data_IF_182955267792
#
_entry.id   IF_182955267792
#
_cell.length_a   1.000
_cell.length_b   1.000
_cell.length_c   1.000
_cell.angle_alpha   90.00
_cell.angle_beta   90.00
_cell.angle_gamma   90.00
#
_symmetry.space_group_name_H-M   'P 1'
#
loop_
_entity.id
_entity.type
_entity.pdbx_description
1 polymer ?
#
# COMPACT_ATOMS: atom_id res chain seq x y z
N UNK A 1 -15.10 -4.67 16.59
CA UNK A 1 -13.56 -4.57 16.18
C UNK A 1 -13.24 -3.34 16.99
N UNK A 2 -12.46 -2.91 18.13
CA UNK A 2 -11.72 -2.10 18.55
C UNK A 2 -10.18 -1.64 17.75
N UNK A 3 -9.92 -0.33 17.57
CA UNK A 3 -8.66 0.49 17.44
C UNK A 3 -7.51 1.15 18.00
N UNK A 4 -6.48 0.90 18.05
CA UNK A 4 -5.81 1.73 19.31
C UNK A 4 -4.65 3.10 18.05
N UNK A 5 -4.92 4.05 18.96
CA UNK A 5 -4.41 4.82 18.91
C UNK A 5 -3.34 4.90 19.10
N UNK A 6 -2.19 5.15 17.86
CA UNK A 6 -0.34 4.69 18.72
C UNK A 6 -0.05 6.55 19.42
N UNK A 7 -0.10 7.48 19.37
CA UNK A 7 0.04 8.06 19.53
C UNK A 7 -0.80 8.72 21.26
N UNK A 8 -1.42 7.34 22.11
CA UNK A 8 -1.78 7.48 23.09
C UNK A 8 -3.47 8.05 23.61
N UNK A 9 -3.67 8.63 22.23
CA UNK A 9 -5.18 9.23 22.53
C UNK A 9 -6.34 8.25 22.56
N UNK A 10 -6.12 7.06 22.87
CA UNK A 10 -7.06 6.28 23.54
C UNK A 10 -7.50 5.06 22.01
N UNK A 11 -8.41 4.10 22.79
CA UNK A 11 -9.51 3.40 22.45
C UNK A 11 -10.45 3.91 21.18
N UNK A 12 -10.45 3.45 20.06
CA UNK A 12 -12.06 3.85 19.13
C UNK A 12 -12.29 3.23 18.67
N UNK A 13 -13.59 2.60 18.41
CA UNK A 13 -14.74 1.94 17.80
C UNK A 13 -14.75 2.57 16.31
N UNK A 14 -14.51 1.29 15.58
CA UNK A 14 -14.83 0.88 14.24
C UNK A 14 -14.56 2.03 13.01
N UNK A 15 -15.24 3.03 12.53
CA UNK A 15 -14.82 4.14 11.90
C UNK A 15 -14.31 5.16 12.09
N UNK A 16 -14.40 5.83 12.92
CA UNK A 16 -13.27 6.93 13.04
C UNK A 16 -11.80 7.07 13.32
N UNK A 17 -11.56 5.60 13.97
CA UNK A 17 -10.06 5.58 14.11
C UNK A 17 -9.92 4.98 12.22
N UNK A 18 -10.19 4.08 12.06
CA UNK A 18 -9.93 3.37 10.22
C UNK A 18 -9.80 4.72 9.27
N UNK A 19 -10.99 5.45 9.49
CA UNK A 19 -10.59 6.76 8.44
C UNK A 19 -9.91 8.08 8.75
N UNK A 20 -9.63 8.46 9.66
CA UNK A 20 -9.38 9.92 10.48
C UNK A 20 -7.84 10.02 9.60
N UNK A 21 -7.25 8.89 9.31
CA UNK A 21 -5.48 8.95 8.78
C UNK A 21 -4.47 9.95 9.76
N UNK A 22 -4.69 10.56 10.84
CA UNK A 22 -4.24 11.62 11.32
C UNK A 22 -3.33 11.23 12.35
N UNK A 23 -3.16 10.23 12.95
CA UNK A 23 -2.84 9.29 13.80
C UNK A 23 -2.87 7.35 13.30
N UNK A 24 -1.99 6.91 13.76
CA UNK A 24 -1.91 5.58 12.93
C UNK A 24 -2.26 4.57 14.20
N UNK A 25 -3.64 3.88 13.55
CA UNK A 25 -4.13 3.19 14.30
C UNK A 25 -4.28 2.05 13.78
N UNK A 26 -4.10 1.00 14.70
CA UNK A 26 -3.70 -0.88 14.77
C UNK A 26 -5.15 -1.02 15.01
N UNK A 27 -5.62 -2.10 14.77
CA UNK A 27 -6.38 -3.07 15.86
C UNK A 27 -5.72 -3.56 16.68
N UNK A 28 -6.61 -3.83 17.61
CA UNK A 28 -6.22 -4.08 18.87
C UNK A 28 -6.14 -5.57 19.28
N UNK A 29 -6.87 -6.22 17.99
CA UNK A 29 -6.37 -7.66 17.50
C UNK A 29 -6.74 -7.51 16.36
N UNK A 30 -5.41 -8.81 15.88
CA UNK A 30 -5.62 -8.99 14.27
C UNK A 30 -6.37 -10.03 14.06
N UNK A 31 -7.66 -10.00 13.51
CA UNK A 31 -7.95 -11.22 13.04
C UNK A 31 -7.09 -12.17 12.11
N UNK A 32 -7.26 -13.47 12.46
CA UNK A 32 -6.39 -14.82 11.80
C UNK A 32 -7.33 -15.34 10.61
N UNK A 33 -6.78 -15.15 9.48
CA UNK A 33 -7.90 -15.20 8.30
C UNK A 33 -7.98 -17.00 8.12
N UNK A 34 -8.74 -17.59 7.78
CA UNK A 34 -9.48 -18.96 7.35
C UNK A 34 -8.59 -19.03 6.58
N UNK A 35 -7.95 -19.98 5.80
CA UNK A 35 -7.11 -20.52 4.31
C UNK A 35 -8.17 -21.22 3.60
N UNK A 36 -9.41 -21.40 3.75
CA UNK A 36 -10.64 -21.75 3.40
C UNK A 36 -11.05 -20.65 2.41
N UNK A 37 -10.64 -19.27 2.59
CA UNK A 37 -11.07 -17.98 1.45
C UNK A 37 -10.25 -18.39 0.73
N UNK A 38 -8.86 -18.85 0.03
CA UNK A 38 -8.48 -18.91 -0.85
C UNK A 38 -9.33 -20.11 -2.20
N UNK A 39 -10.36 -20.82 -1.38
CA UNK A 39 -11.01 -21.77 -2.41
C UNK A 39 -12.65 -21.40 -2.56
N UNK A 40 -12.76 -19.92 -1.95
CA UNK A 40 -13.88 -19.05 -2.28
C UNK A 40 -13.61 -19.12 -3.53
N UNK A 41 -14.57 -19.31 -4.60
CA UNK A 41 -14.80 -18.58 -5.99
C UNK A 41 -15.28 -17.82 -6.39
N UNK A 42 -16.47 -17.35 -5.40
CA UNK A 42 -17.09 -15.69 -5.36
C UNK A 42 -15.84 -15.00 -4.71
N UNK A 43 -15.95 -13.65 -5.96
CA UNK A 43 -14.50 -12.77 -5.28
C UNK A 43 -15.41 -11.86 -4.09
N UNK A 44 -16.41 -11.47 -4.41
CA UNK A 44 -17.88 -10.72 -3.36
C UNK A 44 -17.67 -11.62 -2.15
N UNK A 45 -17.53 -12.64 -1.76
CA UNK A 45 -17.73 -13.74 -0.63
C UNK A 45 -16.54 -13.73 0.24
N UNK A 46 -15.50 -13.82 -0.56
CA UNK A 46 -13.88 -13.99 -0.16
C UNK A 46 -13.64 -12.43 0.24
N UNK A 47 -14.22 -11.80 -0.18
CA UNK A 47 -13.56 -10.17 -0.15
C UNK A 47 -14.70 -9.70 1.32
N UNK A 48 -15.48 -10.24 1.57
CA UNK A 48 -16.73 -10.34 2.83
C UNK A 48 -15.95 -11.42 4.02
N UNK A 49 -15.55 -12.38 3.73
CA UNK A 49 -15.28 -12.77 4.54
C UNK A 49 -13.66 -12.17 5.46
N UNK A 50 -12.79 -11.61 4.76
CA UNK A 50 -11.75 -10.70 4.65
C UNK A 50 -12.01 -9.56 5.57
N UNK A 51 -12.74 -8.94 5.20
CA UNK A 51 -13.17 -7.53 5.81
C UNK A 51 -14.43 -7.71 7.43
N UNK A 52 -15.26 -9.07 6.85
CA UNK A 52 -16.02 -9.13 8.41
C UNK A 52 -15.88 -8.85 9.28
N UNK A 53 -14.43 -9.20 9.64
CA UNK A 53 -13.68 -9.59 11.63
C UNK A 53 -13.26 -7.77 11.68
N UNK A 54 -13.12 -6.86 10.43
CA UNK A 54 -12.12 -5.50 10.60
C UNK A 54 -13.70 -4.75 11.39
N UNK A 55 -14.64 -4.78 10.60
CA UNK A 55 -16.00 -4.21 10.86
C UNK A 55 -17.14 -4.73 11.62
N UNK A 56 -16.64 -5.41 12.49
CA UNK A 56 -17.54 -5.96 13.54
C UNK A 56 -18.57 -6.90 12.86
N UNK A 57 -18.47 -7.70 12.02
CA UNK A 57 -19.54 -8.28 11.08
C UNK A 57 -20.70 -7.10 10.69
N UNK A 58 -20.15 -5.95 10.47
CA UNK A 58 -21.53 -4.63 10.26
C UNK A 58 -22.07 -5.50 9.06
N UNK A 59 -23.58 -5.51 8.93
CA UNK A 59 -24.01 -6.33 8.21
C UNK A 59 -24.37 -4.95 7.03
N UNK A 60 -24.12 -3.61 7.01
CA UNK A 60 -24.00 -2.68 5.57
C UNK A 60 -22.50 -2.96 4.88
N UNK A 61 -21.76 -3.90 5.11
CA UNK A 61 -21.06 -4.44 3.78
C UNK A 61 -21.35 -4.88 3.04
N UNK A 62 -22.36 -5.53 3.41
CA UNK A 62 -23.17 -6.09 1.99
C UNK A 62 -23.63 -5.24 0.50
N UNK A 63 -23.85 -4.05 1.21
CA UNK A 63 -24.16 -2.46 0.37
C UNK A 63 -22.49 -1.97 -0.31
N UNK A 64 -21.43 -2.53 0.32
CA UNK A 64 -20.30 -2.16 -0.31
C UNK A 64 -19.74 -2.87 -1.66
N UNK A 65 -20.04 -4.05 -1.12
CA UNK A 65 -19.51 -5.30 -1.87
C UNK A 65 -19.47 -5.04 -3.52
N UNK A 66 -20.81 -5.18 -3.53
CA UNK A 66 -21.39 -4.87 -5.19
C UNK A 66 -20.83 -3.95 -6.00
N UNK A 67 -20.74 -2.62 -4.85
CA UNK A 67 -19.75 -1.90 -5.56
C UNK A 67 -18.48 -1.69 -6.16
N UNK A 68 -17.53 -2.62 -5.71
CA UNK A 68 -16.44 -2.99 -5.62
C UNK A 68 -16.41 -4.01 -7.12
N UNK A 69 -15.67 -3.25 -8.01
CA UNK A 69 -14.88 -4.03 -9.64
C UNK A 69 -13.98 -5.19 -9.08
N UNK A 70 -14.20 -6.50 -9.48
CA UNK A 70 -13.43 -7.62 -9.39
C UNK A 70 -12.42 -7.54 -10.58
N UNK A 71 -12.80 -6.87 -11.66
CA UNK A 71 -11.52 -6.41 -12.48
C UNK A 71 -10.67 -5.73 -12.55
N UNK A 72 -9.50 -6.31 -11.42
CA UNK A 72 -8.63 -6.21 -10.86
C UNK A 72 -7.17 -6.03 -11.64
N UNK A 73 -7.13 -6.29 -12.37
CA UNK A 73 -5.65 -7.02 -13.32
C UNK A 73 -6.06 -8.04 -13.45
N UNK A 74 -4.58 -8.96 -14.12
CA UNK A 74 -4.77 -10.65 -13.92
C UNK A 74 -3.14 -11.05 -13.49
N UNK A 75 -2.95 -12.22 -13.28
CA UNK A 75 -1.76 -13.01 -12.99
C UNK A 75 -0.99 -13.15 -14.52
N UNK A 76 0.21 -12.53 -14.58
CA UNK A 76 0.86 -13.41 -15.63
C UNK A 76 2.05 -14.06 -15.10
N UNK A 77 2.33 -14.96 -15.51
CA UNK A 77 2.86 -16.36 -15.32
C UNK A 77 4.25 -17.05 -16.25
N UNK A 78 5.59 -17.17 -15.81
CA UNK A 78 7.06 -16.99 -16.37
C UNK A 78 6.94 -18.54 -16.58
N UNK A 79 6.77 -18.57 -15.08
CA UNK A 79 6.96 -20.74 -15.46
C UNK A 79 6.24 -21.04 -14.15
N UNK A 80 6.47 -21.82 -13.52
CA UNK A 80 5.95 -22.67 -12.59
C UNK A 80 6.51 -22.38 -10.87
N UNK A 81 7.70 -21.43 -11.09
CA UNK A 81 7.90 -20.52 -9.75
C UNK A 81 8.18 -19.26 -9.34
N UNK A 82 6.87 -18.44 -10.70
CA UNK A 82 6.95 -16.85 -10.67
C UNK A 82 5.73 -16.61 -11.64
N UNK A 83 5.28 -15.90 -10.82
CA UNK A 83 4.24 -15.08 -11.35
C UNK A 83 3.97 -13.41 -10.90
N UNK A 84 3.42 -12.69 -11.60
CA UNK A 84 3.43 -11.71 -10.95
C UNK A 84 2.07 -10.96 -11.30
N UNK A 85 1.62 -10.02 -10.51
CA UNK A 85 -0.01 -9.67 -10.68
C UNK A 85 0.32 -8.39 -12.04
N UNK A 86 -0.30 -8.36 -12.84
CA UNK A 86 -0.61 -7.20 -13.49
C UNK A 86 -1.26 -6.50 -13.16
N UNK A 87 -1.90 -5.29 -12.78
CA UNK A 87 -3.15 -4.14 -12.28
C UNK A 87 -3.50 -3.73 -13.45
N UNK A 88 -4.78 -3.38 -13.12
CA UNK A 88 -5.48 -3.30 -14.20
C UNK A 88 -5.07 -1.69 -15.01
N UNK A 89 -4.48 -0.60 -13.82
CA UNK A 89 -4.64 0.14 -13.84
C UNK A 89 -3.48 0.80 -12.76
N UNK A 90 -3.22 0.14 -11.65
CA UNK A 90 -2.92 0.51 -10.13
C UNK A 90 -2.41 -0.65 -9.39
N UNK A 91 -1.83 -1.49 -8.62
CA UNK A 91 -1.79 -2.52 -7.21
C UNK A 91 -2.81 -1.66 -6.51
N UNK A 92 -3.07 -0.32 -6.30
CA UNK A 92 -4.44 0.18 -5.04
C UNK A 92 -5.66 0.56 -5.17
N UNK A 93 -6.09 -0.18 -6.31
CA UNK A 93 -6.77 0.12 -7.39
C UNK A 93 -8.61 -0.24 -6.55
N UNK A 94 -7.89 -1.27 -5.75
CA UNK A 94 -8.92 -1.84 -4.75
C UNK A 94 -9.17 -1.28 -3.67
N UNK A 95 -8.25 -0.49 -3.08
CA UNK A 95 -7.54 -0.07 -1.93
C UNK A 95 -8.67 1.36 -1.80
N UNK A 96 -8.47 2.02 -3.26
CA UNK A 96 -9.43 3.23 -3.24
C UNK A 96 -10.37 3.20 -3.44
N UNK A 97 -11.16 1.84 -4.00
CA UNK A 97 -12.76 1.98 -4.55
C UNK A 97 -12.86 1.27 -2.96
N UNK A 98 -12.42 1.01 -2.48
CA UNK A 98 -12.88 0.10 -0.95
C UNK A 98 -13.18 1.26 -0.50
N UNK A 99 -12.07 2.24 0.07
CA UNK A 99 -12.16 3.73 0.74
C UNK A 99 -13.36 4.51 -0.01
N UNK A 100 -13.14 4.72 -1.27
CA UNK A 100 -14.48 5.55 -1.67
C UNK A 100 -15.92 4.93 -1.38
N UNK A 101 -16.46 3.71 -1.63
CA UNK A 101 -17.51 2.68 -1.01
C UNK A 101 -17.88 2.57 0.45
N UNK A 102 -16.68 3.22 1.03
CA UNK A 102 -16.89 3.33 2.40
C UNK A 102 -17.64 4.52 3.09
N UNK A 103 -16.92 5.65 2.60
CA UNK A 103 -17.62 7.19 2.62
C UNK A 103 -18.75 7.18 2.29
N UNK A 104 -18.93 6.51 1.38
CA UNK A 104 -20.08 6.53 0.59
C UNK A 104 -21.49 6.09 1.81
N UNK A 105 -20.97 4.59 2.15
CA UNK A 105 -22.02 3.98 3.16
C UNK A 105 -22.01 4.71 4.82
N UNK A 106 -21.11 5.14 5.26
CA UNK A 106 -20.84 5.26 6.88
C UNK A 106 -20.31 6.82 6.68
N UNK A 107 -19.96 7.23 5.76
CA UNK A 107 -19.51 8.58 6.02
C UNK A 107 -19.73 10.26 4.83
N UNK A 108 -21.05 9.63 3.75
CA UNK A 108 -21.21 10.29 3.05
C UNK A 108 -21.30 11.85 3.45
N UNK A 109 -20.95 12.55 4.72
CA UNK A 109 -20.96 13.80 4.88
C UNK A 109 -19.67 14.52 4.15
N UNK A 110 -18.70 13.68 4.30
CA UNK A 110 -17.50 13.88 3.67
C UNK A 110 -16.84 13.88 2.27
N UNK A 111 -18.09 13.09 1.45
CA UNK A 111 -18.16 13.23 -0.06
C UNK A 111 -18.98 14.45 -0.56
N UNK A 112 -19.28 15.51 0.51
CA UNK A 112 -20.15 16.67 -0.24
C UNK A 112 -19.26 17.57 0.02
N UNK A 113 -19.26 18.25 -1.54
CA UNK A 113 -18.26 18.78 -2.25
C UNK A 113 -17.11 18.78 -2.91
N UNK A 114 -16.08 19.61 -3.02
CA UNK A 114 -14.27 18.97 -3.60
C UNK A 114 -13.87 17.97 -2.48
N UNK A 115 -13.63 17.48 -3.35
CA UNK A 115 -12.52 16.68 -2.49
C UNK A 115 -11.05 16.25 -3.04
N UNK A 116 -10.33 16.26 -2.35
CA UNK A 116 -9.03 17.12 -2.34
C UNK A 116 -8.10 15.95 -1.89
N UNK A 117 -7.30 15.26 -2.91
CA UNK A 117 -6.59 14.53 -2.70
C UNK A 117 -4.66 15.09 -2.73
N UNK A 118 -3.96 14.94 -1.97
CA UNK A 118 -2.63 15.12 -1.76
C UNK A 118 -1.63 14.25 -1.75
N UNK A 119 -1.42 14.08 -3.35
CA UNK A 119 -0.28 12.91 -3.67
C UNK A 119 1.08 12.93 -3.34
N UNK A 120 1.79 11.82 -3.51
CA UNK A 120 3.39 12.03 -3.57
C UNK A 120 3.69 11.21 -5.03
N UNK A 121 3.14 10.30 -5.67
CA UNK A 121 3.45 9.84 -6.83
C UNK A 121 2.04 10.35 -7.55
N UNK A 122 1.90 10.58 -8.98
CA UNK A 122 0.86 10.09 -10.25
C UNK A 122 0.30 8.40 -9.79
N UNK A 123 0.98 7.69 -9.39
CA UNK A 123 -0.13 6.38 -9.39
C UNK A 123 -1.18 6.38 -8.24
N UNK A 124 -0.73 6.94 -6.93
CA UNK A 124 -1.78 6.58 -5.88
C UNK A 124 -2.64 7.77 -6.63
N UNK A 125 -2.58 9.09 -7.11
CA UNK A 125 -4.13 9.73 -7.71
C UNK A 125 -4.25 9.04 -8.58
N UNK A 126 -4.04 8.19 -9.70
CA UNK A 126 -4.73 7.64 -10.42
C UNK A 126 -5.50 6.62 -9.73
N UNK A 127 -5.11 5.96 -8.80
CA UNK A 127 -6.41 4.84 -8.30
C UNK A 127 -7.67 6.03 -7.80
N UNK A 128 -7.20 6.55 -6.88
CA UNK A 128 -8.43 7.99 -6.29
C UNK A 128 -9.34 8.23 -7.60
N UNK A 129 -8.29 8.52 -8.59
CA UNK A 129 -9.47 9.03 -9.93
C UNK A 129 -10.53 8.24 -10.18
N UNK A 130 -9.98 7.06 -10.75
CA UNK A 130 -11.10 5.92 -11.00
C UNK A 130 -12.16 5.53 -9.83
N UNK A 131 -11.60 5.80 -8.22
CA UNK A 131 -12.27 5.65 -7.26
C UNK A 131 -13.54 6.34 -7.02
N UNK A 132 -13.38 7.26 -7.29
CA UNK A 132 -14.52 8.45 -6.72
C UNK A 132 -15.14 9.36 -8.35
N UNK A 133 -16.28 9.83 -8.06
CA UNK A 133 -16.69 10.83 -9.13
C UNK A 133 -16.02 11.60 -9.40
N UNK A 134 -16.31 12.10 -11.20
CA UNK A 134 -15.09 13.31 -11.33
C UNK A 134 -15.39 14.49 -11.41
N UNK A 135 -16.56 14.98 -10.83
CA UNK A 135 -17.51 16.70 -11.15
C UNK A 135 -16.88 17.04 -9.30
N UNK A 136 -16.18 16.41 -8.83
CA UNK A 136 -16.42 16.58 -7.41
C UNK A 136 -14.48 16.37 -7.00
N UNK A 137 -13.62 16.55 -7.40
CA UNK A 137 -12.08 16.13 -7.06
C UNK A 137 -11.10 17.25 -7.96
N UNK A 138 -10.38 17.73 -6.41
CA UNK A 138 -8.81 18.13 -7.05
C UNK A 138 -7.76 17.40 -6.93
N UNK A 139 -6.59 16.69 -7.17
CA UNK A 139 -5.87 16.15 -7.63
C UNK A 139 -4.32 17.54 -7.33
N UNK A 140 -3.63 16.94 -5.86
CA UNK A 140 -2.82 18.01 -5.86
C UNK A 140 -1.32 17.33 -6.10
N UNK A 141 -0.03 17.24 -6.85
CA UNK A 141 1.04 16.60 -7.05
C UNK A 141 2.29 17.35 -6.69
N UNK A 142 3.18 17.01 -6.16
CA UNK A 142 4.64 17.76 -6.52
C UNK A 142 4.94 18.02 -8.05
N UNK A 143 5.45 19.14 -8.28
CA UNK A 143 5.62 19.47 -10.02
C UNK A 143 6.88 18.30 -10.36
N UNK A 144 7.48 17.69 -10.00
CA UNK A 144 8.29 16.56 -10.13
C UNK A 144 7.66 15.59 -10.58
N UNK A 145 6.97 15.54 -10.52
CA UNK A 145 5.54 14.26 -11.07
C UNK A 145 5.84 14.33 -12.55
N UNK A 146 6.63 13.76 -13.40
CA UNK A 146 5.99 13.83 -14.93
C UNK A 146 5.87 13.05 -15.50
N UNK A 147 4.76 12.09 -15.09
CA UNK A 147 4.06 11.06 -15.92
C UNK A 147 2.53 10.73 -15.26
N UNK A 148 1.52 11.60 -15.81
CA UNK A 148 0.33 12.07 -15.56
C UNK A 148 -0.33 10.72 -16.60
N UNK A 149 -0.91 10.02 -16.08
CA UNK A 149 -2.22 8.88 -17.24
C UNK A 149 -2.51 10.07 -18.10
N UNK A 150 -3.01 9.42 -19.63
CA UNK A 150 -4.33 9.87 -20.00
C UNK A 150 -5.24 9.70 -19.34
N UNK A 151 -6.23 10.15 -19.18
CA UNK A 151 -7.76 9.70 -18.90
C UNK A 151 -8.66 11.06 -19.62
N UNK A 152 -9.21 11.25 -20.42
CA UNK A 152 -10.33 12.23 -20.67
C UNK A 152 -11.44 12.15 -19.29
N UNK A 153 -10.97 11.50 -17.88
CA UNK A 153 -11.73 11.99 -17.43
C UNK A 153 -10.45 12.56 -15.99
N UNK A 154 -9.77 13.00 -16.06
CA UNK A 154 -8.93 13.96 -15.10
C UNK A 154 -8.72 15.32 -15.63
N UNK A 155 -9.64 15.92 -14.90
CA UNK A 155 -9.73 17.75 -15.68
C UNK A 155 -9.62 18.19 -14.43
N UNK A 156 -8.96 17.73 -12.96
CA UNK A 156 -8.28 19.06 -12.13
C UNK A 156 -7.57 18.21 -11.63
N UNK A 157 -6.22 18.17 -12.35
CA UNK A 157 -4.85 17.85 -11.97
C UNK A 157 -3.98 19.14 -11.80
N UNK A 158 -3.75 19.26 -10.86
CA UNK A 158 -2.77 20.13 -10.63
C UNK A 158 -1.38 20.16 -9.66
N UNK A 159 -0.13 20.12 -10.73
CA UNK A 159 1.30 20.54 -10.50
C UNK A 159 1.05 21.35 -9.19
N UNK A 160 2.11 21.30 -7.76
CA UNK A 160 2.49 22.42 -7.24
C UNK A 160 3.68 22.72 -7.10
N UNK A 161 3.56 23.96 -7.43
CA UNK A 161 5.13 24.43 -8.15
C UNK A 161 5.81 24.57 -6.33
N UNK A 162 6.59 24.01 -6.02
CA UNK A 162 6.96 23.68 -5.07
C UNK A 162 8.29 23.00 -4.97
N UNK A 163 9.67 23.69 -3.88
CA UNK A 163 10.72 22.29 -3.91
C UNK A 163 10.62 20.84 -3.70
N UNK A 164 10.82 20.14 -4.60
CA UNK A 164 10.43 18.65 -3.90
C UNK A 164 10.90 18.49 -2.97
N UNK A 165 12.24 18.45 -2.38
CA UNK A 165 12.41 18.29 -0.59
C UNK A 165 11.83 18.69 0.06
N UNK A 166 11.13 19.90 -0.22
CA UNK A 166 9.77 20.35 0.72
C UNK A 166 8.28 19.87 0.78
N UNK A 167 8.11 19.14 -0.19
CA UNK A 167 7.16 18.99 -0.81
C UNK A 167 6.44 17.71 0.43
N UNK A 168 6.91 17.56 1.31
CA UNK A 168 6.58 16.48 2.34
C UNK A 168 5.72 17.47 3.45
N UNK A 169 6.30 18.51 3.51
CA UNK A 169 6.33 19.74 4.72
C UNK A 169 5.02 20.78 3.95
N UNK A 170 4.82 20.87 2.78
CA UNK A 170 3.63 21.54 2.10
C UNK A 170 2.65 20.55 2.27
N UNK A 171 2.60 19.30 1.96
CA UNK A 171 1.51 18.28 2.07
C UNK A 171 1.23 17.88 3.40
N UNK A 172 2.04 18.13 4.51
CA UNK A 172 2.32 17.69 5.62
C UNK A 172 1.03 18.81 6.36
N UNK A 173 1.52 20.54 6.16
CA UNK A 173 0.71 20.98 6.70
C UNK A 173 -0.96 21.64 6.18
N UNK A 174 -0.81 20.89 4.73
CA UNK A 174 -2.28 20.55 4.58
C UNK A 174 -3.26 19.67 5.12
N UNK A 175 -2.88 18.63 5.22
CA UNK A 175 -3.50 17.52 6.05
C UNK A 175 -3.91 17.45 7.13
N UNK A 176 -3.08 18.57 7.95
CA UNK A 176 -3.43 19.13 9.20
C UNK A 176 -4.45 19.68 9.60
N UNK A 177 -4.51 20.61 8.09
CA UNK A 177 -6.30 21.38 8.14
C UNK A 177 -7.49 20.67 7.50
N UNK A 178 -7.52 19.88 7.18
CA UNK A 178 -8.56 18.51 6.51
C UNK A 178 -9.34 18.01 8.15
N UNK A 179 -10.36 17.98 7.72
CA UNK A 179 -11.68 17.55 9.06
C UNK A 179 -10.99 16.04 8.99
N UNK A 180 -11.20 15.40 7.79
CA UNK A 180 -10.17 13.91 7.60
C UNK A 180 -9.13 13.73 6.77
N UNK A 181 -8.04 12.92 7.05
CA UNK A 181 -6.97 12.27 5.50
C UNK A 181 -7.54 11.24 5.14
N UNK A 182 -7.54 11.90 3.59
CA UNK A 182 -7.74 10.47 2.81
C UNK A 182 -7.08 10.50 1.84
N UNK A 183 -6.09 9.72 2.05
CA UNK A 183 -4.71 9.15 1.78
C UNK A 183 -4.01 7.69 1.83
N UNK A 184 -3.11 7.35 1.32
CA UNK A 184 -2.70 6.61 1.76
C UNK A 184 -2.20 5.12 3.00
N UNK A 185 -2.18 6.98 4.32
CA UNK A 185 -1.87 6.30 5.48
C UNK A 185 -3.30 5.53 5.94
N UNK A 186 -4.77 6.04 4.92
CA UNK A 186 -5.69 5.27 6.22
C UNK A 186 -5.70 3.43 5.99
N UNK A 187 -6.12 3.19 7.13
CA UNK A 187 -6.07 1.61 7.38
C UNK A 187 -6.70 0.87 6.14
N UNK A 188 -7.67 1.45 5.77
CA UNK A 188 -8.44 0.65 4.97
C UNK A 188 -7.98 0.40 3.37
N UNK A 189 -6.71 1.86 3.27
CA UNK A 189 -5.75 1.31 2.02
C UNK A 189 -5.09 -0.14 2.25
N UNK A 190 -4.62 -0.79 3.93
CA UNK A 190 -3.86 -1.88 3.81
C UNK A 190 -5.14 -2.74 3.67
N UNK A 191 -6.34 -2.70 3.98
CA UNK A 191 -7.34 -3.46 3.84
C UNK A 191 -7.66 -3.86 2.32
N UNK A 192 -7.33 -3.17 1.55
CA UNK A 192 -7.65 -3.88 -0.09
C UNK A 192 -6.41 -3.72 -0.44
N UNK A 193 -5.37 -3.82 0.05
CA UNK A 193 -3.79 -4.62 -0.49
C UNK A 193 -4.19 -6.08 0.22
N UNK A 194 -4.72 -6.13 1.32
CA UNK A 194 -4.62 -7.59 1.60
C UNK A 194 -5.70 -8.37 0.88
N UNK A 195 -6.48 -7.63 0.29
CA UNK A 195 -7.71 -8.25 -0.52
C UNK A 195 -6.90 -8.59 -1.92
N UNK A 196 -5.84 -7.78 -2.71
CA UNK A 196 -5.26 -7.84 -3.73
C UNK A 196 -4.63 -9.03 -3.74
N UNK A 197 -3.97 -9.42 -2.36
CA UNK A 197 -2.44 -10.61 -2.25
C UNK A 197 -3.53 -11.80 -1.89
N UNK A 198 -4.72 -11.92 -1.16
CA UNK A 198 -5.69 -12.67 -1.31
C UNK A 198 -6.27 -13.46 -2.49
N UNK A 199 -6.74 -12.34 -3.28
CA UNK A 199 -7.26 -12.77 -4.91
C UNK A 199 -5.98 -13.11 -6.21
N UNK A 200 -4.99 -12.59 -5.48
CA UNK A 200 -3.75 -12.85 -6.73
C UNK A 200 -3.40 -14.59 -6.16
N UNK A 201 -3.37 -14.68 -5.11
CA UNK A 201 -2.96 -16.01 -4.18
C UNK A 201 -4.04 -17.30 -4.49
N UNK A 202 -5.70 -16.89 -4.33
CA UNK A 202 -6.52 -16.97 -5.36
C UNK A 202 -6.08 -17.93 -6.88
N UNK A 203 -5.64 -16.50 -7.45
CA UNK A 203 -5.88 -17.35 -9.41
C UNK A 203 -4.38 -17.43 -9.21
N UNK A 204 -3.57 -17.87 -8.85
CA UNK A 204 -2.58 -18.95 -8.27
C UNK A 204 -2.63 -20.31 -8.49
N UNK A 205 -3.45 -20.31 -7.72
CA UNK A 205 -3.70 -21.74 -6.90
C UNK A 205 -5.32 -22.03 -8.14
N UNK A 206 -5.78 -21.84 -8.58
CA UNK A 206 -7.03 -21.71 -10.19
C UNK A 206 -6.12 -21.89 -11.26
N UNK A 207 -5.21 -21.52 -11.25
CA UNK A 207 -4.17 -21.67 -13.19
C UNK A 207 -3.55 -22.33 -12.42
N UNK A 208 -3.50 -23.47 -10.99
CA UNK A 208 -2.46 -24.96 -10.81
C UNK A 208 -0.88 -24.22 -10.93
N UNK A 209 -0.52 -23.26 -10.59
CA UNK A 209 0.87 -23.14 -10.69
C UNK A 209 1.40 -23.40 -9.21
N UNK A 210 0.97 -23.72 -8.17
CA UNK A 210 1.31 -24.52 -7.16
C UNK A 210 0.07 -25.03 -6.30
N UNK A 211 0.23 -26.35 -5.49
CA UNK A 211 -0.87 -26.95 -4.58
C UNK A 211 -1.57 -25.97 -3.57
N UNK A 212 -2.42 -26.48 -2.73
CA UNK A 212 -2.86 -25.85 -1.51
C UNK A 212 -1.94 -25.60 -0.82
N UNK A 213 -1.62 -24.95 0.25
CA UNK A 213 -0.69 -24.70 1.11
C UNK A 213 1.16 -24.97 0.95
N UNK A 214 1.02 -25.00 -0.97
CA UNK A 214 2.65 -24.25 -0.70
C UNK A 214 2.93 -23.20 -0.61
N UNK A 215 4.34 -23.67 0.00
CA UNK A 215 4.77 -21.86 0.79
C UNK A 215 5.35 -21.03 -0.72
N UNK A 216 4.37 -19.81 -0.25
CA UNK A 216 4.82 -18.39 -1.10
C UNK A 216 5.94 -17.50 -0.39
N UNK A 217 6.69 -16.68 -1.87
CA UNK A 217 7.01 -16.05 -1.48
C UNK A 217 6.86 -14.63 -1.94
N UNK A 218 6.22 -13.36 -1.03
CA UNK A 218 5.03 -12.44 -1.23
C UNK A 218 6.48 -11.32 -1.40
N UNK A 219 6.84 -11.03 -3.22
CA UNK A 219 7.34 -9.87 -3.21
C UNK A 219 6.90 -8.15 -3.66
N UNK A 220 7.47 -7.58 -2.87
CA UNK A 220 7.16 -6.53 -2.74
C UNK A 220 7.67 -5.04 -2.70
N UNK A 221 7.45 -3.98 -3.29
CA UNK A 221 8.45 -2.83 -3.95
C UNK A 221 8.37 -1.97 -2.31
N UNK A 222 9.80 -1.45 -1.64
CA UNK A 222 10.14 -1.55 -0.14
C UNK A 222 9.81 -0.22 0.61
N UNK A 223 9.39 0.88 -0.47
CA UNK A 223 9.04 1.97 -0.58
C UNK A 223 7.26 1.97 -0.17
N UNK A 224 6.61 0.82 -0.64
CA UNK A 224 5.21 1.03 0.14
C UNK A 224 5.43 -0.01 1.22
N UNK A 225 5.27 0.96 2.29
CA UNK A 225 5.35 0.24 3.68
C UNK A 225 3.67 -0.19 3.49
N UNK A 226 2.83 0.41 3.06
CA UNK A 226 1.11 -0.08 3.56
C UNK A 226 1.31 -1.44 2.99
N UNK A 227 1.38 -1.74 2.17
CA UNK A 227 1.51 -3.19 1.06
C UNK A 227 2.34 -4.08 2.02
N UNK A 228 3.26 -3.86 2.56
CA UNK A 228 4.71 -5.04 3.48
C UNK A 228 3.57 -4.63 4.63
N UNK A 229 3.13 -4.04 5.23
CA UNK A 229 2.32 -4.06 6.61
C UNK A 229 0.92 -5.16 6.20
N UNK A 230 0.21 -5.04 4.89
CA UNK A 230 -0.55 -5.99 4.60
C UNK A 230 -0.02 -7.31 4.28
N UNK A 231 0.57 -7.49 3.96
CA UNK A 231 1.56 -8.85 3.88
C UNK A 231 1.77 -9.44 5.27
N UNK A 232 1.96 -8.63 6.00
CA UNK A 232 2.54 -8.97 6.89
C UNK A 232 1.25 -9.34 8.25
N UNK A 233 0.28 -8.81 7.50
CA UNK A 233 -1.20 -9.35 8.21
C UNK A 233 -1.88 -10.55 8.06
N UNK A 234 -1.54 -10.78 6.42
CA UNK A 234 -1.77 -12.07 5.76
C UNK A 234 -0.50 -12.83 6.28
N UNK A 235 1.02 -12.54 6.29
CA UNK A 235 1.66 -13.51 6.92
C UNK A 235 1.18 -14.05 8.25
N UNK A 236 0.64 -13.70 9.40
CA UNK A 236 0.85 -13.99 10.99
C UNK A 236 -0.65 -14.93 10.53
N UNK A 237 -1.61 -14.79 9.62
CA UNK A 237 -2.32 -16.14 9.57
C UNK A 237 -2.39 -17.13 8.72
N UNK A 238 -2.89 -18.37 9.05
CA UNK A 238 -2.61 -19.71 8.54
C UNK A 238 -2.61 -19.97 6.92
N UNK A 239 -1.99 -18.48 6.14
CA UNK A 239 -2.05 -18.90 4.57
C UNK A 239 -0.60 -18.81 4.25
N UNK A 240 -0.89 -19.53 3.10
CA UNK A 240 0.78 -20.04 2.58
C UNK A 240 1.61 -19.04 2.40
N UNK A 241 1.72 -18.32 2.95
CA UNK A 241 2.82 -16.95 2.65
C UNK A 241 3.77 -17.16 4.16
N UNK A 242 5.42 -17.95 3.52
CA UNK A 242 6.55 -17.91 4.01
C UNK A 242 7.29 -17.20 4.29
N UNK A 243 7.61 -16.00 3.40
CA UNK A 243 8.24 -15.00 3.89
C UNK A 243 8.12 -13.92 2.47
N UNK A 244 7.85 -12.36 2.95
CA UNK A 244 7.99 -10.96 2.25
C UNK A 244 9.07 -10.97 1.89
N UNK A 245 9.12 -10.19 0.90
CA UNK A 245 10.49 -9.57 0.39
C UNK A 245 10.14 -8.57 0.19
N UNK A 246 10.98 -7.65 0.73
CA UNK A 246 10.84 -6.11 0.14
C UNK A 246 12.30 -5.52 -0.75
N UNK A 247 11.45 -5.36 -1.84
CA UNK A 247 12.35 -4.64 -3.05
C UNK A 247 12.98 -3.76 -3.01
N UNK A 248 13.92 -3.49 -2.39
CA UNK A 248 14.37 -2.21 -2.54
C UNK A 248 15.38 -1.38 -3.69
N UNK A 249 15.27 -0.18 -4.69
CA UNK A 249 15.87 -0.06 -5.93
C UNK A 249 16.98 1.04 -5.40
N UNK A 250 16.68 1.99 -4.63
CA UNK A 250 17.63 3.45 -4.29
C UNK A 250 18.05 3.54 -3.18
N UNK A 251 16.87 3.49 -2.35
CA UNK A 251 16.49 4.18 -1.11
C UNK A 251 16.76 3.16 -0.18
N UNK A 252 17.45 3.32 0.56
CA UNK A 252 18.34 1.87 1.79
C UNK A 252 17.30 1.46 3.25
N UNK A 253 16.58 2.88 3.90
CA UNK A 253 16.29 3.03 4.88
C UNK A 253 15.38 1.94 5.30
N UNK A 254 14.24 1.49 4.38
CA UNK A 254 13.88 0.50 4.86
C UNK A 254 14.73 -1.02 4.98
N UNK A 255 15.46 -1.44 3.34
CA UNK A 255 16.33 -2.10 3.53
C UNK A 255 17.44 -2.38 4.99
N UNK A 256 17.98 -1.23 5.55
CA UNK A 256 18.44 -1.51 6.75
C UNK A 256 17.65 -1.72 7.59
N UNK A 257 16.31 -1.17 7.76
CA UNK A 257 15.53 -1.81 8.84
C UNK A 257 15.06 -3.24 9.18
N UNK A 258 14.84 -3.92 7.65
CA UNK A 258 14.88 -5.02 7.67
C UNK A 258 15.85 -6.14 8.22
N UNK A 259 16.63 -5.49 7.42
CA UNK A 259 18.68 -6.73 7.41
C UNK A 259 19.15 -6.37 8.60
N UNK A 260 18.70 -5.20 9.16
CA UNK A 260 20.13 -4.58 10.38
C UNK A 260 19.25 -4.41 11.61
N UNK A 261 18.02 -4.32 11.17
CA UNK A 261 16.78 -3.72 12.85
C UNK A 261 17.74 -2.16 13.00
N UNK A 262 18.19 -1.39 11.93
CA UNK A 262 18.71 0.63 12.27
C UNK A 262 17.81 0.87 10.98
N UNK A 263 17.16 1.45 11.35
CA UNK A 263 15.88 2.61 10.26
C UNK A 263 17.35 3.93 10.40
N UNK A 264 17.56 4.67 9.09
CA UNK A 264 18.13 5.78 9.12
C UNK A 264 17.55 6.17 8.24
N UNK A 265 16.99 7.49 8.48
CA UNK A 265 16.45 8.75 7.45
C UNK A 265 17.46 9.54 6.65
N UNK A 266 17.86 8.37 5.31
CA UNK A 266 18.51 9.07 4.59
C UNK A 266 18.21 10.30 3.92
N UNK A 267 16.92 9.95 3.44
CA UNK A 267 16.02 10.99 2.42
C UNK A 267 14.47 11.18 3.28
N UNK A 268 14.20 12.79 2.81
CA UNK A 268 13.06 13.31 2.80
C UNK A 268 11.89 11.80 3.09
N UNK A 269 10.56 11.71 4.06
CA UNK A 269 9.93 10.96 3.75
C UNK A 269 8.33 11.36 4.38
N UNK A 270 7.30 10.90 3.41
CA UNK A 270 6.07 11.36 3.78
C UNK A 270 5.87 11.49 4.85
N UNK A 271 4.38 11.92 5.94
CA UNK A 271 3.99 11.21 6.95
C UNK A 271 3.69 10.37 6.62
N UNK A 272 2.67 9.86 6.22
CA UNK A 272 1.80 8.37 5.46
C UNK A 272 3.37 7.07 5.65
N UNK A 273 4.06 7.23 5.34
CA UNK A 273 5.32 6.39 5.04
C UNK A 273 5.47 5.86 7.10
N UNK A 274 6.00 7.18 7.63
CA UNK A 274 5.44 7.12 9.05
C UNK A 274 4.31 6.60 10.12
N UNK A 275 3.40 6.68 9.61
CA UNK A 275 2.40 6.08 10.18
C UNK A 275 2.24 4.81 9.88
N UNK A 276 2.70 3.86 8.74
CA UNK A 276 2.43 2.99 8.10
C UNK A 276 3.94 2.35 8.77
N UNK A 277 4.81 3.06 9.31
CA UNK A 277 6.06 1.93 9.80
C UNK A 277 5.63 2.39 11.28
N UNK A 278 5.13 2.73 11.78
CA UNK A 278 4.88 2.77 13.21
C UNK A 278 3.92 1.78 13.75
N UNK A 279 2.92 1.71 12.66
CA UNK A 279 2.23 0.36 12.66
C UNK A 279 2.58 -0.90 12.24
N UNK A 280 3.85 -1.13 11.37
CA UNK A 280 4.50 -2.21 11.50
C UNK A 280 5.09 -2.59 12.81
N UNK A 281 6.00 -1.25 13.13
CA UNK A 281 6.91 -1.43 14.13
C UNK A 281 6.18 -1.70 15.29
N UNK A 282 5.13 -1.66 15.87
CA UNK A 282 3.93 -1.51 16.95
C UNK A 282 3.44 -3.66 16.81
N UNK A 283 4.15 -3.40 16.02
CA UNK A 283 3.14 -5.09 15.30
C UNK A 283 4.42 -6.02 15.70
N UNK A 284 5.49 -5.43 15.44
CA UNK A 284 6.77 -6.18 15.22
C UNK A 284 7.83 -6.03 16.82
N UNK A 285 6.84 -4.97 17.50
CA UNK A 285 7.41 -4.95 19.03
C UNK A 285 6.18 -5.64 20.18
N UNK A 286 5.26 -6.21 19.61
CA UNK A 286 4.61 -6.76 20.14
C UNK A 286 3.28 -6.32 20.77
N UNK A 287 3.17 -5.08 20.22
CA UNK A 287 2.28 -3.89 20.72
C UNK A 287 2.57 -3.09 21.74
N UNK A 288 3.70 -2.33 22.08
CA UNK A 288 4.50 -1.74 22.58
C UNK A 288 4.49 -0.37 22.03
N UNK A 289 3.61 0.35 22.55
CA UNK A 289 3.32 2.24 22.24
C UNK A 289 4.42 2.50 22.99
N UNK A 290 5.10 2.01 24.33
CA UNK A 290 6.53 2.64 24.69
C UNK A 290 7.73 2.39 23.47
N UNK A 291 7.89 1.83 23.03
CA UNK A 291 9.07 1.48 21.79
C UNK A 291 8.85 2.36 20.98
N UNK A 292 7.41 2.30 19.98
CA UNK A 292 7.17 3.50 19.08
C UNK A 292 7.50 4.64 19.89
N UNK A 293 7.24 4.83 21.25
CA UNK A 293 7.19 6.75 21.14
C UNK A 293 8.59 6.62 21.16
N UNK A 294 9.90 6.03 22.22
CA UNK A 294 10.97 5.83 22.40
C UNK A 294 11.48 5.72 20.16
N UNK A 295 11.33 5.18 19.68
CA UNK A 295 11.98 5.37 18.25
C UNK A 295 11.77 6.79 17.54
N UNK A 296 10.37 7.03 17.92
CA UNK A 296 10.08 8.16 17.57
C UNK A 296 10.79 9.41 18.21
N UNK A 297 10.99 9.43 19.24
CA UNK A 297 12.04 10.43 20.25
C UNK A 297 13.13 10.44 19.27
N UNK A 298 14.22 9.00 19.34
CA UNK A 298 15.19 8.57 18.84
C UNK A 298 15.50 9.52 17.49
N UNK A 299 14.16 9.05 16.62
CA UNK A 299 14.12 9.64 14.82
C UNK A 299 13.93 10.76 14.84
N UNK A 300 13.48 11.58 15.74
CA UNK A 300 13.56 13.47 15.69
C UNK A 300 14.59 13.50 16.37
N UNK A 301 15.05 13.29 17.06
CA UNK A 301 16.53 13.91 17.63
C UNK A 301 17.69 13.63 16.91
N UNK A 302 18.00 12.65 15.76
CA UNK A 302 19.54 11.67 15.86
C UNK A 302 18.94 11.32 14.18
N UNK A 303 17.67 11.24 13.61
CA UNK A 303 17.15 10.88 12.20
C UNK A 303 17.68 9.26 12.52
N UNK A 304 18.18 8.97 13.09
CA UNK A 304 18.01 7.25 13.60
C UNK A 304 17.84 6.43 14.51
N UNK A 305 16.96 5.46 14.27
CA UNK A 305 17.03 4.59 15.65
C UNK A 305 17.62 3.26 15.26
N UNK A 306 17.65 1.96 16.55
CA UNK A 306 17.54 0.93 16.26
C UNK A 306 16.72 -0.02 17.17
N UNK A 307 15.94 -1.29 16.33
CA UNK A 307 14.91 -1.57 17.45
C UNK A 307 16.13 -2.93 18.15
N UNK A 308 14.95 -3.04 19.23
CA UNK A 308 15.47 -4.04 20.22
C UNK A 308 15.66 -5.59 19.39
N UNK A 309 16.48 -6.41 20.20
CA UNK A 309 17.02 -7.64 19.58
C UNK A 309 15.52 -8.66 19.36
N UNK A 310 14.60 -8.48 20.32
CA UNK A 310 12.94 -9.79 19.87
C UNK A 310 12.72 -8.89 19.12
N UNK A 311 12.25 -7.44 18.90
CA UNK A 311 11.76 -7.21 17.58
C UNK A 311 12.38 -7.80 16.22
N UNK A 312 13.86 -7.56 16.53
CA UNK A 312 14.72 -7.74 15.00
C UNK A 312 14.29 -8.83 14.99
N UNK A 313 14.77 -10.02 15.94
CA UNK A 313 14.34 -11.82 15.52
C UNK A 313 12.70 -11.67 14.58
N UNK A 314 11.84 -11.57 14.98
CA UNK A 314 10.71 -11.29 14.55
C UNK A 314 10.18 -10.54 14.06
N UNK A 315 11.40 -9.46 13.08
CA UNK A 315 11.36 -8.89 12.25
C UNK A 315 11.64 -9.84 10.92
N UNK A 316 12.93 -10.90 11.15
CA UNK A 316 13.91 -11.62 10.37
C UNK A 316 13.21 -12.79 10.13
N UNK A 317 12.00 -13.20 11.36
CA UNK A 317 11.41 -14.51 10.87
C UNK A 317 9.81 -14.17 9.49
N UNK A 318 9.85 -13.08 9.12
CA UNK A 318 8.79 -12.81 8.15
C UNK A 318 9.34 -12.60 6.78
N UNK A 319 10.26 -11.06 7.53
CA UNK A 319 10.48 -10.73 5.78
C UNK A 319 11.94 -10.76 6.11
N UNK A 320 12.39 -11.12 4.19
CA UNK A 320 13.35 -10.88 3.44
C UNK A 320 13.89 -9.48 2.83
N UNK A 321 14.61 -8.97 3.04
CA UNK A 321 15.20 -7.77 2.17
C UNK A 321 16.19 -8.07 0.98
N UNK A 322 15.88 -7.35 -0.17
CA UNK A 322 17.14 -7.60 -1.59
C UNK A 322 17.47 -6.01 -1.44
N UNK A 323 18.45 -6.02 -2.16
CA UNK A 323 18.89 -4.26 -3.09
C UNK A 323 18.92 -4.32 -3.98
N UNK A 324 18.46 -4.16 -4.61
CA UNK A 324 18.76 -4.43 -6.54
C UNK A 324 19.47 -3.32 -7.01
N UNK A 325 20.66 -3.46 -7.63
CA UNK A 325 21.04 -3.22 -8.66
C UNK A 325 20.93 -3.26 -9.89
N UNK A 326 21.02 -2.40 -10.98
CA UNK A 326 20.35 -2.66 -12.44
C UNK A 326 21.57 -3.83 -12.92
N UNK A 327 22.99 -3.37 -12.82
CA UNK A 327 24.01 -4.68 -13.39
C UNK A 327 23.38 -5.94 -13.13
N UNK A 328 23.02 -6.10 -12.13
CA UNK A 328 22.47 -7.61 -11.42
C UNK A 328 21.39 -7.98 -12.32
N UNK A 329 20.42 -7.93 -13.31
CA UNK A 329 19.40 -8.11 -13.46
C UNK A 329 19.48 -8.14 -15.06
N UNK A 330 20.51 -7.95 -15.58
CA UNK A 330 20.74 -7.88 -17.29
C UNK A 330 20.15 -9.50 -17.97
N UNK A 331 20.20 -10.26 -17.33
CA UNK A 331 20.37 -11.65 -17.78
C UNK A 331 18.42 -12.06 -17.82
N UNK A 332 17.87 -11.44 -16.53
CA UNK A 332 16.72 -11.59 -16.15
C UNK A 332 15.58 -10.28 -16.88
N UNK A 333 16.29 -9.37 -17.36
CA UNK A 333 15.97 -8.36 -18.33
C UNK A 333 15.86 -8.51 -19.93
N UNK A 334 16.36 -9.98 -20.43
CA UNK A 334 16.89 -10.52 -21.61
C UNK A 334 15.17 -11.41 -21.77
N UNK A 335 15.25 -12.20 -20.66
CA UNK A 335 14.02 -13.40 -20.52
C UNK A 335 12.96 -12.51 -20.82
N UNK A 336 12.26 -11.49 -19.76
CA UNK A 336 11.24 -10.72 -19.47
C UNK A 336 10.99 -10.05 -21.18
N UNK A 337 12.06 -9.58 -21.85
CA UNK A 337 11.88 -9.13 -23.27
C UNK A 337 11.38 -9.68 -23.99
N UNK A 338 12.46 -11.31 -24.24
CA UNK A 338 11.89 -12.47 -25.18
C UNK A 338 10.60 -12.44 -24.88
N UNK A 339 10.02 -12.95 -24.08
CA UNK A 339 8.92 -13.30 -23.67
C UNK A 339 7.45 -12.14 -24.35
N UNK A 340 7.89 -10.88 -24.17
CA UNK A 340 7.39 -9.62 -24.79
C UNK A 340 6.62 -9.08 -23.24
N UNK A 341 6.88 -9.49 -21.89
CA UNK A 341 6.34 -9.24 -20.72
C UNK A 341 7.27 -7.65 -20.39
N UNK A 342 6.19 -6.60 -20.34
CA UNK A 342 6.61 -5.10 -19.37
C UNK A 342 6.49 -5.50 -18.43
N UNK A 343 7.90 -5.26 -17.38
CA UNK A 343 7.96 -5.55 -15.84
C UNK A 343 8.39 -4.56 -15.13
N UNK A 344 8.46 -4.15 -14.12
CA UNK A 344 9.60 -3.26 -13.14
C UNK A 344 10.58 -4.09 -12.84
N UNK A 345 11.52 -3.20 -12.56
CA UNK A 345 12.89 -3.95 -12.03
C UNK A 345 12.46 -4.83 -10.65
N UNK A 346 11.66 -4.56 -10.07
CA UNK A 346 10.80 -4.94 -8.78
C UNK A 346 10.67 -6.49 -8.89
N UNK A 347 9.53 -6.69 -10.15
CA UNK A 347 9.08 -8.04 -10.61
C UNK A 347 10.77 -8.96 -11.18
N UNK A 348 11.25 -8.55 -11.80
CA UNK A 348 12.35 -9.14 -12.32
C UNK A 348 13.41 -9.42 -10.89
N UNK A 349 13.79 -9.04 -10.52
CA UNK A 349 14.49 -9.36 -8.83
C UNK A 349 13.44 -10.54 -7.85
N UNK A 350 12.46 -10.35 -8.06
CA UNK A 350 11.65 -11.24 -7.13
C UNK A 350 11.96 -12.55 -8.22
N UNK A 351 11.64 -12.50 -9.28
CA UNK A 351 11.61 -13.51 -10.32
C UNK A 351 13.39 -14.24 -10.37
N UNK A 352 14.29 -13.41 -9.86
CA UNK A 352 16.00 -13.79 -9.88
C UNK A 352 15.97 -14.51 -8.26
N UNK A 353 14.91 -14.17 -7.30
CA UNK A 353 15.01 -14.43 -5.90
C UNK A 353 14.08 -16.08 -6.19
N UNK A 354 13.54 -16.25 -7.17
CA UNK A 354 12.42 -17.34 -6.88
C UNK A 354 13.02 -18.61 -7.42
N UNK A 355 14.11 -18.18 -8.76
CA UNK A 355 15.15 -19.32 -8.83
C UNK A 355 16.25 -19.36 -8.19
N UNK A 356 16.68 -18.64 -7.25
CA UNK A 356 17.50 -18.68 -6.46
C UNK A 356 17.21 -20.19 -5.10
N UNK A 357 15.87 -19.89 -5.24
CA UNK A 357 15.06 -20.42 -3.77
C UNK A 357 14.37 -22.03 -3.94
N UNK A 358 14.18 -21.76 -5.48
CA UNK A 358 13.10 -22.48 -6.39
C UNK A 358 11.68 -22.37 -4.90
N UNK A 359 11.50 -21.80 -4.15
CA UNK A 359 10.26 -21.23 -3.78
C UNK A 359 9.09 -20.57 -4.99
N UNK A 360 8.43 -20.79 -5.10
CA UNK A 360 7.07 -19.64 -5.71
C UNK A 360 6.82 -18.53 -5.16
N UNK A 361 7.04 -17.69 -6.29
CA UNK A 361 7.17 -16.12 -5.66
C UNK A 361 6.33 -15.54 -6.66
N UNK A 362 5.07 -14.61 -5.95
CA UNK A 362 4.33 -13.75 -6.38
C UNK A 362 5.05 -12.49 -6.42
N UNK A 363 5.14 -11.67 -6.92
CA UNK A 363 5.23 -10.22 -6.94
C UNK A 363 4.52 -9.29 -7.46
N UNK A 364 3.98 -7.87 -7.75
CA UNK A 364 2.84 -7.20 -8.02
C UNK A 364 3.48 -5.93 -8.83
N UNK A 365 3.36 -5.91 -9.76
CA UNK A 365 3.58 -4.76 -10.51
C UNK A 365 3.00 -3.35 -9.88
N UNK A 366 3.90 -2.11 -10.01
CA UNK A 366 3.21 -0.87 -9.55
C UNK A 366 2.21 -0.51 -10.09
N UNK A 367 2.57 -0.18 -11.52
CA UNK A 367 1.24 0.17 -13.09
C UNK A 367 1.55 -0.38 -14.26
N UNK A 368 0.27 -1.19 -14.77
CA UNK A 368 0.04 -1.00 -16.00
C UNK A 368 0.80 0.00 -16.66
N UNK A 369 2.00 -0.34 -17.45
CA UNK A 369 2.85 0.41 -18.33
C UNK A 369 1.84 0.16 -19.80
N UNK A 370 0.56 -0.13 -19.96
CA UNK A 370 0.36 0.20 -21.24
C UNK A 370 -0.68 1.63 -21.44
N UNK A 371 -0.79 1.79 -20.12
CA UNK A 371 -1.24 3.16 -19.69
C UNK A 371 -0.90 4.57 -20.49
N UNK A 372 -0.94 5.29 -21.55
CA UNK A 372 -0.31 6.02 -21.99
C UNK A 372 -0.44 7.19 -21.03
N UNK A 373 0.82 8.46 -20.94
CA UNK A 373 0.52 9.44 -19.99
C UNK A 373 0.87 10.65 -20.82
N UNK A 374 0.08 11.68 -20.25
CA UNK A 374 0.17 13.13 -20.78
C UNK A 374 1.13 14.13 -19.67
N UNK A 375 0.87 15.26 -20.39
CA UNK A 375 0.93 16.48 -19.35
C UNK A 375 0.35 17.56 -19.37
N UNK A 376 -1.19 16.89 -19.17
CA UNK A 376 -2.47 17.76 -19.12
C UNK A 376 -2.21 18.33 -17.49
N UNK A 377 -1.22 18.75 -16.82
CA UNK A 377 -1.59 19.26 -15.35
C UNK A 377 -1.17 20.91 -15.25
N UNK A 378 -2.00 21.11 -14.76
CA UNK A 378 -2.12 22.67 -14.54
C UNK A 378 -1.29 23.48 -13.14
N UNK A 379 -0.25 23.87 -13.68
CA UNK A 379 0.85 24.49 -13.01
C UNK A 379 0.34 25.28 -11.95
N UNK A 380 0.36 25.09 -10.36
CA UNK A 380 -0.28 26.40 -9.62
C UNK A 380 0.99 26.43 -8.50
N UNK A 381 0.78 27.37 -7.38
CA UNK A 381 1.27 27.84 -6.84
C UNK A 381 0.88 27.14 -5.42
N UNK A 382 1.75 27.27 -4.36
CA UNK A 382 1.48 26.67 -3.26
C UNK A 382 0.19 27.56 -2.50
N UNK A 383 0.28 29.03 -2.59
CA UNK A 383 -1.29 29.71 -2.18
C UNK A 383 -2.72 29.61 -2.98
N UNK A 384 -2.23 29.31 -4.50
CA UNK A 384 -3.81 29.26 -5.12
C UNK A 384 -4.02 27.59 -4.25
N UNK A 385 -2.97 26.62 -4.49
CA UNK A 385 -3.66 25.29 -3.70
C UNK A 385 -4.35 25.52 -2.10
N UNK A 386 -3.96 26.34 -1.69
CA UNK A 386 -4.44 26.56 -0.07
C UNK A 386 -6.20 26.99 -0.45
N UNK A 387 -6.11 28.23 -1.90
CA UNK A 387 -7.40 28.71 -2.15
C UNK A 387 -8.37 27.51 -2.36
N UNK A 388 -7.50 26.29 -3.48
CA UNK A 388 -8.65 25.06 -3.69
C UNK A 388 -9.19 24.46 -2.49
N UNK A 389 -8.52 24.21 -1.36
CA UNK A 389 -8.63 23.16 -0.10
C UNK A 389 -9.60 24.53 0.80
N UNK A 390 -9.69 25.71 0.82
CA UNK A 390 -10.21 26.11 1.99
C UNK A 390 -12.10 26.64 1.18
N UNK A 391 -12.29 26.52 0.08
CA UNK A 391 -13.30 26.67 -1.09
C UNK A 391 -14.13 25.49 -0.62
#
# INVERSE_FOLDING_TARGET
>A
MRYIALDGTGHFRTFKGILSGKTPYVPEKIPLIDPDILSEKDFFLRFQELLNPYFDNDPQLKNILPKISPDLGHLQTIDNQFAFWQPKYHFSDLSFSLLANILEEYAPQYLKGTLNLIGTTTNTGFSFCHAFPLEQKNIFLPETVLSIPESNELTNIFQVDTDPKTWHVTKNTFLKQLPIRLDSSNFIIILGYMGLIIHALHETEKKRLRFYNDPVDIAIPADNLEYLLAAYYLSISPLPIRKIIALSSEHRTVHTLLSRGIFNLDTMQDSAFFLSLYRLLFEISRGSIEKITLWAKELAQTKTFKIDAKSFDKMQQVFLSSFISKRKLTDVQEIFTNLGLNSSIFSQAAYAHSRETSIFTLSFEPYNSQIESSNNAKIINTQDMIQYITQ
#
